data_IF_524591890881
#
_entry.id   IF_524591890881
#
_cell.length_a   1.000
_cell.length_b   1.000
_cell.length_c   1.000
_cell.angle_alpha   90.00
_cell.angle_beta   90.00
_cell.angle_gamma   90.00
#
_symmetry.space_group_name_H-M   'P 1'
#
loop_
_entity.id
_entity.type
_entity.pdbx_description
1 polymer ?
#
# COMPACT_ATOMS: atom_id res chain seq x y z
N UNK A 1 10.75 -12.97 -1.04
CA UNK A 1 11.08 -11.95 -0.98
C UNK A 1 10.24 -10.63 -0.60
N UNK A 2 9.35 -10.79 -1.75
CA UNK A 2 8.91 -9.26 -2.09
C UNK A 2 7.75 -9.47 -1.56
N UNK A 3 6.63 -10.41 -1.34
CA UNK A 3 5.56 -10.53 -0.80
C UNK A 3 5.86 -10.43 0.78
N UNK A 4 6.94 -10.74 1.46
CA UNK A 4 6.99 -10.50 3.12
C UNK A 4 7.79 -9.21 3.23
N UNK A 5 8.12 -8.87 2.55
CA UNK A 5 8.91 -7.08 2.53
C UNK A 5 7.17 -6.27 2.59
N UNK A 6 6.75 -6.22 1.62
CA UNK A 6 5.14 -5.97 1.30
C UNK A 6 4.40 -6.23 2.73
N UNK A 7 4.35 -6.95 2.99
CA UNK A 7 3.74 -7.44 4.07
C UNK A 7 4.05 -6.49 5.66
N UNK A 8 5.45 -6.60 5.89
CA UNK A 8 6.54 -6.09 6.82
C UNK A 8 5.97 -4.80 6.55
N UNK A 9 6.41 -4.33 5.35
CA UNK A 9 6.39 -2.83 5.24
C UNK A 9 4.80 -2.03 5.27
N UNK A 10 3.79 -2.82 5.12
CA UNK A 10 2.15 -2.40 5.16
C UNK A 10 1.96 -2.38 6.98
N UNK A 11 2.49 -3.26 7.76
CA UNK A 11 2.44 -2.94 9.23
C UNK A 11 3.47 -1.82 9.49
N UNK A 12 4.44 -1.78 9.43
CA UNK A 12 5.02 -0.08 9.65
C UNK A 12 4.36 1.02 9.08
N UNK A 13 4.17 1.15 7.88
CA UNK A 13 3.21 2.05 7.44
C UNK A 13 1.63 2.16 8.49
N UNK A 14 1.45 1.22 8.85
CA UNK A 14 0.37 1.25 10.10
C UNK A 14 0.50 1.93 11.20
N UNK A 15 1.26 1.40 11.85
CA UNK A 15 1.86 2.18 12.69
C UNK A 15 2.53 3.42 12.63
N UNK A 16 3.06 3.78 11.64
CA UNK A 16 3.69 5.12 11.25
C UNK A 16 2.29 5.96 11.16
N UNK A 17 1.62 5.52 10.45
CA UNK A 17 0.21 5.86 10.25
C UNK A 17 -1.21 6.80 11.65
N UNK A 18 -1.10 5.05 12.73
CA UNK A 18 -1.43 5.63 13.84
C UNK A 18 -0.73 6.61 14.73
N UNK A 19 0.67 6.79 14.63
CA UNK A 19 1.80 7.69 15.71
C UNK A 19 1.09 9.21 14.63
N UNK A 20 0.77 9.04 13.33
CA UNK A 20 0.72 10.64 12.82
C UNK A 20 -0.82 11.09 13.39
N UNK A 21 -1.84 10.36 13.27
CA UNK A 21 -3.69 10.48 13.91
C UNK A 21 -3.05 10.55 15.39
N UNK A 22 -2.20 10.33 16.41
CA UNK A 22 -2.19 10.71 17.54
C UNK A 22 -1.85 12.05 17.90
N UNK A 23 -0.22 12.19 16.87
CA UNK A 23 0.21 13.63 16.95
C UNK A 23 -0.70 14.49 16.48
N UNK A 24 -1.63 14.24 15.51
CA UNK A 24 -2.61 15.13 15.23
C UNK A 24 -3.24 15.22 15.95
N UNK A 25 -4.30 14.66 17.29
CA UNK A 25 -5.21 15.12 17.96
C UNK A 25 -4.77 15.24 19.20
N UNK A 26 -3.22 15.10 19.58
CA UNK A 26 -2.57 15.52 20.95
C UNK A 26 -1.84 17.34 21.31
N UNK A 27 -1.69 16.97 19.71
CA UNK A 27 -1.15 18.17 18.99
C UNK A 27 -1.63 19.27 18.10
N UNK A 28 -3.00 19.59 18.22
CA UNK A 28 -3.64 20.32 17.38
C UNK A 28 -3.25 21.26 16.66
N UNK A 29 -3.28 21.66 15.25
CA UNK A 29 -2.77 23.14 14.25
C UNK A 29 -4.28 23.73 14.07
N UNK A 30 -4.42 24.74 13.99
CA UNK A 30 -5.61 25.87 13.66
C UNK A 30 -5.18 26.48 12.47
N UNK A 31 -4.44 26.09 11.40
CA UNK A 31 -3.90 26.23 10.37
C UNK A 31 -2.71 25.42 9.54
N UNK A 32 -3.25 25.56 8.15
CA UNK A 32 -2.15 24.29 7.47
C UNK A 32 -0.58 24.98 7.71
N UNK A 33 -0.11 25.91 7.19
CA UNK A 33 1.23 26.64 7.56
C UNK A 33 1.75 26.60 8.60
N UNK A 34 0.93 26.16 10.16
CA UNK A 34 1.21 25.99 11.22
C UNK A 34 1.55 24.90 11.71
N UNK A 35 0.96 23.49 10.90
CA UNK A 35 1.12 22.15 10.84
C UNK A 35 2.37 21.92 10.25
N UNK A 36 2.73 22.60 9.04
CA UNK A 36 4.10 22.32 8.08
C UNK A 36 5.38 22.90 8.96
N UNK A 37 5.04 24.11 9.94
CA UNK A 37 5.86 24.54 10.53
C UNK A 37 6.89 23.20 11.96
N UNK A 38 5.33 22.82 12.24
CA UNK A 38 5.78 22.03 13.27
C UNK A 38 5.82 20.59 12.80
N UNK A 39 6.03 20.90 11.48
CA UNK A 39 6.43 18.67 11.08
C UNK A 39 7.73 19.58 10.90
N UNK A 40 8.63 20.30 11.06
CA UNK A 40 10.06 20.21 10.34
C UNK A 40 10.61 21.36 11.67
N UNK A 41 10.20 21.88 12.51
CA UNK A 41 10.90 21.98 13.73
C UNK A 41 11.51 21.43 14.62
N UNK A 42 12.91 21.80 14.73
CA UNK A 42 13.57 21.08 15.62
C UNK A 42 13.34 21.15 17.12
N UNK A 43 12.57 21.64 17.66
CA UNK A 43 12.24 22.06 18.97
C UNK A 43 10.51 21.53 19.25
N UNK A 44 9.91 21.07 18.42
CA UNK A 44 8.76 20.32 18.31
C UNK A 44 8.83 19.00 18.70
N UNK A 45 7.42 19.01 19.32
CA UNK A 45 7.50 17.63 19.82
C UNK A 45 7.95 15.87 19.45
N UNK A 46 8.37 14.83 19.75
CA UNK A 46 8.79 13.52 18.83
C UNK A 46 8.20 12.95 17.55
N UNK A 47 6.66 13.10 18.43
CA UNK A 47 5.44 12.56 17.44
C UNK A 47 5.25 13.69 16.40
N UNK A 48 5.25 15.23 16.64
CA UNK A 48 4.84 15.38 15.38
C UNK A 48 5.98 15.78 14.25
N UNK A 49 7.50 15.50 14.48
CA UNK A 49 8.49 15.39 13.47
C UNK A 49 8.36 14.61 12.92
N UNK A 50 7.45 13.10 13.05
CA UNK A 50 7.45 12.11 12.27
C UNK A 50 6.32 11.89 11.74
N UNK A 51 5.69 13.07 11.63
CA UNK A 51 4.56 12.66 11.06
C UNK A 51 4.94 12.76 9.42
N UNK A 52 5.64 13.59 8.89
CA UNK A 52 6.24 13.32 7.58
C UNK A 52 6.38 12.10 7.28
N UNK A 53 7.29 11.53 7.81
CA UNK A 53 7.63 9.79 7.48
C UNK A 53 6.38 9.16 7.15
N UNK A 54 4.84 9.00 7.26
CA UNK A 54 4.44 8.51 7.03
C UNK A 54 3.34 8.66 5.76
N UNK A 55 3.43 9.77 5.16
CA UNK A 55 2.89 10.15 3.71
C UNK A 55 4.35 9.35 2.40
N UNK A 56 5.49 9.67 3.55
CA UNK A 56 6.49 9.05 2.53
C UNK A 56 6.32 7.66 2.19
N UNK A 57 6.49 7.13 3.38
CA UNK A 57 5.94 5.74 3.91
C UNK A 57 4.74 5.28 2.57
N UNK A 58 3.88 5.97 2.42
CA UNK A 58 2.70 5.31 2.04
C UNK A 58 2.27 5.61 0.56
N UNK A 59 3.75 6.68 0.01
CA UNK A 59 3.43 6.54 -1.64
C UNK A 59 4.16 5.62 -1.71
N UNK A 60 5.50 5.22 -0.66
CA UNK A 60 6.44 4.01 -1.51
C UNK A 60 6.10 2.68 -1.37
N UNK A 61 4.98 2.74 -0.38
CA UNK A 61 4.08 1.32 -0.13
C UNK A 61 3.39 1.24 -0.95
N UNK A 62 2.64 2.38 -1.78
CA UNK A 62 1.44 2.00 -2.47
C UNK A 62 2.46 1.67 -4.30
N UNK A 63 3.24 2.41 -4.40
CA UNK A 63 3.99 1.57 -5.33
C UNK A 63 4.58 0.66 -5.49
N UNK A 64 5.14 -0.36 -4.38
CA UNK A 64 5.75 -1.55 -3.88
C UNK A 64 4.35 -2.69 -4.01
N UNK A 65 3.61 -2.29 -3.39
CA UNK A 65 1.72 -3.27 -3.63
C UNK A 65 1.61 -2.90 -5.03
N UNK A 66 1.45 -1.94 -6.29
CA UNK A 66 0.86 -2.23 -7.26
C UNK A 66 2.22 -2.85 -7.88
N UNK A 67 3.04 -2.94 -8.10
CA UNK A 67 4.40 -3.64 -8.58
C UNK A 67 4.06 -4.86 -7.99
N UNK A 68 4.17 -5.47 -6.76
CA UNK A 68 4.03 -6.52 -6.25
C UNK A 68 2.34 -7.34 -7.25
N UNK A 69 1.15 -6.32 -6.60
CA UNK A 69 -0.03 -7.01 -7.58
C UNK A 69 0.55 -7.13 -9.18
N UNK A 70 0.67 -6.53 -9.75
CA UNK A 70 1.53 -6.67 -11.22
C UNK A 70 2.25 -8.15 -11.09
N UNK A 71 3.08 -8.41 -10.77
CA UNK A 71 4.25 -9.36 -10.17
C UNK A 71 3.51 -10.58 -10.23
N UNK A 72 2.62 -10.32 -9.19
CA UNK A 72 1.66 -11.79 -8.66
C UNK A 72 0.64 -12.36 -9.98
N UNK A 73 0.12 -10.97 -10.77
CA UNK A 73 -0.68 -11.60 -11.37
C UNK A 73 -0.37 -11.86 -12.72
N UNK A 74 0.52 -11.60 -13.07
CA UNK A 74 1.57 -12.08 -14.08
C UNK A 74 2.30 -13.92 -14.01
N UNK A 75 2.68 -13.96 -13.05
CA UNK A 75 2.94 -15.15 -12.21
C UNK A 75 1.69 -16.28 -11.73
N UNK A 76 0.99 -15.93 -11.27
CA UNK A 76 -0.05 -16.23 -10.90
C UNK A 76 -1.15 -15.97 -11.52
N UNK A 77 -1.93 -16.11 -12.78
CA UNK A 77 -3.07 -15.72 -13.62
C UNK A 77 -4.11 -16.10 -13.37
N UNK A 78 -4.55 -16.08 -12.03
CA UNK A 78 -6.01 -16.63 -11.57
C UNK A 78 -6.54 -15.37 -11.80
N UNK A 79 -8.20 -15.63 -11.79
CA UNK A 79 -9.06 -14.45 -11.68
C UNK A 79 -9.07 -13.87 -10.35
N UNK A 80 -8.69 -14.53 -9.02
CA UNK A 80 -8.82 -13.85 -8.05
C UNK A 80 -7.69 -12.97 -7.67
N UNK A 81 -6.26 -13.13 -8.24
CA UNK A 81 -5.12 -12.62 -8.11
C UNK A 81 -5.54 -10.99 -8.75
N UNK A 82 -5.71 -11.12 -9.96
CA UNK A 82 -6.02 -10.03 -10.85
C UNK A 82 -6.69 -8.86 -10.29
N UNK A 83 -8.12 -9.37 -9.78
CA UNK A 83 -8.96 -9.08 -9.41
C UNK A 83 -8.73 -8.26 -8.12
N UNK A 84 -7.83 -8.97 -6.99
CA UNK A 84 -7.42 -8.60 -6.23
C UNK A 84 -6.05 -7.73 -6.13
N UNK A 85 -5.19 -7.36 -6.89
CA UNK A 85 -4.28 -6.37 -7.65
C UNK A 85 -5.22 -5.08 -7.95
N UNK A 86 -6.26 -5.26 -9.02
CA UNK A 86 -7.33 -4.06 -9.35
C UNK A 86 -7.63 -3.05 -8.07
N UNK A 87 -7.92 -4.13 -7.06
CA UNK A 87 -8.66 -3.78 -6.14
C UNK A 87 -7.78 -2.76 -4.88
N UNK A 88 -6.57 -3.25 -4.59
CA UNK A 88 -5.39 -2.55 -4.03
C UNK A 88 -5.03 -1.88 -4.38
N UNK A 89 -5.17 -1.61 -6.03
CA UNK A 89 -4.53 -0.20 -6.89
C UNK A 89 -5.86 1.33 -6.60
N UNK A 90 -6.99 0.24 -6.50
CA UNK A 90 -8.03 1.78 -6.48
C UNK A 90 -8.00 1.81 -4.95
N UNK A 91 -8.44 0.94 -4.19
CA UNK A 91 -8.63 1.55 -3.06
C UNK A 91 -6.91 2.24 -1.93
N UNK A 92 -6.01 1.97 -2.36
CA UNK A 92 -4.64 2.70 -2.26
C UNK A 92 -4.72 4.07 -3.16
N UNK A 93 -5.17 4.03 -4.03
CA UNK A 93 -5.22 5.86 -4.61
C UNK A 93 -6.66 6.09 -3.90
N UNK A 94 -7.82 5.44 -3.43
CA UNK A 94 -8.73 6.30 -2.50
C UNK A 94 -8.11 6.99 -1.26
N UNK A 95 -7.36 5.96 -0.43
CA UNK A 95 -6.60 5.89 0.46
C UNK A 95 -5.44 7.40 0.40
N UNK A 96 -4.85 7.14 -0.76
CA UNK A 96 -4.24 8.38 -0.79
C UNK A 96 -4.45 9.93 -1.00
N UNK A 97 -5.47 10.05 -1.84
CA UNK A 97 -6.82 11.17 -1.97
C UNK A 97 -7.43 11.35 -0.27
N UNK A 98 -7.79 10.57 -0.02
CA UNK A 98 -8.44 10.54 1.76
C UNK A 98 -7.31 11.28 2.94
N UNK A 99 -6.46 10.42 2.26
CA UNK A 99 -5.16 11.42 3.62
C UNK A 99 -4.96 12.58 3.11
N UNK A 100 -4.15 12.99 1.83
CA UNK A 100 -4.07 14.19 1.58
C UNK A 100 -5.52 14.95 2.12
N UNK A 101 -6.52 15.00 2.14
CA UNK A 101 -8.12 15.45 2.21
C UNK A 101 -7.49 15.67 4.01
N UNK A 102 -7.50 14.48 4.60
CA UNK A 102 -6.94 14.68 5.88
C UNK A 102 -6.11 15.67 6.46
N UNK A 103 -4.73 16.07 5.51
CA UNK A 103 -3.65 17.15 5.94
C UNK A 103 -4.22 18.40 5.47
N UNK A 104 -5.15 18.70 4.44
CA UNK A 104 -5.47 19.82 4.21
C UNK A 104 -7.35 20.38 5.15
N UNK A 105 -7.76 19.38 5.83
CA UNK A 105 -8.97 19.65 6.68
C UNK A 105 -7.95 19.67 8.41
N UNK A 106 -7.03 19.47 8.13
CA UNK A 106 -6.37 19.59 10.18
C UNK A 106 -6.80 18.47 10.62
N UNK A 107 -6.59 17.14 9.75
CA UNK A 107 -7.19 16.07 10.51
C UNK A 107 -8.43 15.58 11.65
N UNK A 108 -9.70 15.91 10.98
CA UNK A 108 -10.42 16.12 11.95
C UNK A 108 -11.09 14.89 12.35
N UNK A 109 -11.51 14.44 13.40
CA UNK A 109 -11.53 12.80 13.33
C UNK A 109 -12.25 11.95 13.13
N UNK A 110 -13.40 12.44 12.53
CA UNK A 110 -14.19 11.81 11.61
C UNK A 110 -13.53 11.19 10.29
N UNK A 111 -12.65 12.19 9.50
CA UNK A 111 -11.94 11.84 8.62
C UNK A 111 -10.73 10.65 8.90
N UNK A 112 -10.55 11.35 9.71
CA UNK A 112 -9.01 9.99 10.19
C UNK A 112 -10.03 8.87 10.57
N UNK A 113 -11.15 8.48 10.81
CA UNK A 113 -11.83 7.43 11.10
C UNK A 113 -12.13 7.25 9.33
N UNK A 114 -12.68 7.70 8.65
CA UNK A 114 -12.82 7.00 7.28
C UNK A 114 -11.50 6.96 6.63
N UNK A 115 -10.63 7.32 7.04
CA UNK A 115 -8.88 7.29 6.33
C UNK A 115 -8.80 5.94 6.73
N UNK A 116 -9.09 5.42 8.47
CA UNK A 116 -8.44 4.36 9.14
C UNK A 116 -9.13 2.82 8.25
N UNK A 117 -10.52 3.13 8.43
CA UNK A 117 -11.22 2.00 7.83
C UNK A 117 -11.22 1.94 5.93
N UNK A 118 -10.35 3.18 5.16
CA UNK A 118 -10.24 2.75 4.23
C UNK A 118 -9.01 1.75 4.23
N UNK A 119 -7.69 2.23 4.90
CA UNK A 119 -6.54 1.13 5.30
C UNK A 119 -7.24 -0.26 5.71
N UNK A 120 -8.00 -0.23 6.57
CA UNK A 120 -8.49 -1.80 6.91
C UNK A 120 -8.66 -2.39 5.61
N UNK A 121 -9.80 -1.94 4.62
CA UNK A 121 -10.16 -2.34 3.25
C UNK A 121 -8.93 -2.86 2.55
N UNK A 122 -7.96 -1.77 2.44
CA UNK A 122 -6.31 -2.26 1.96
C UNK A 122 -5.70 -3.51 2.38
N UNK A 123 -6.14 -3.29 3.35
CA UNK A 123 -5.04 -4.29 4.11
C UNK A 123 -5.77 -6.07 4.06
N UNK A 124 -7.31 -6.21 3.64
CA UNK A 124 -7.92 -7.44 3.75
C UNK A 124 -7.36 -7.69 2.21
N UNK A 125 -7.32 -6.61 0.96
CA UNK A 125 -7.54 -6.43 0.00
C UNK A 125 -6.10 -7.70 -0.31
N UNK A 126 -4.65 -7.07 0.36
CA UNK A 126 -3.49 -7.22 0.69
C UNK A 126 -3.75 -9.19 0.94
N UNK A 127 -4.42 -9.11 2.04
CA UNK A 127 -4.62 -10.33 2.69
C UNK A 127 -4.65 -11.47 1.56
N UNK A 128 -6.55 -11.22 0.81
CA UNK A 128 -6.79 -11.51 -0.18
C UNK A 128 -5.88 -12.15 -1.37
N UNK A 129 -5.13 -11.04 -1.68
CA UNK A 129 -4.07 -11.28 -3.14
C UNK A 129 -3.21 -12.36 -2.64
N UNK A 130 -2.24 -12.10 -1.18
CA UNK A 130 -1.37 -12.93 -0.64
C UNK A 130 -1.95 -14.58 -0.62
N UNK A 131 -3.25 -14.40 -0.29
CA UNK A 131 -4.06 -15.45 -0.24
C UNK A 131 -4.14 -16.58 -1.51
N UNK A 132 -4.76 -15.90 -2.53
CA UNK A 132 -4.72 -16.13 -3.89
C UNK A 132 -3.27 -16.83 -4.20
N UNK A 133 -2.48 -15.62 -4.34
CA UNK A 133 -0.79 -15.89 -4.86
C UNK A 133 -0.26 -16.84 -4.43
N UNK A 134 -0.48 -17.38 -2.98
CA UNK A 134 0.46 -18.25 -2.46
C UNK A 134 -0.64 -19.57 -2.02
N UNK A 135 -1.43 -19.70 -2.64
CA UNK A 135 -3.15 -20.79 -3.01
C UNK A 135 -1.62 -22.09 -3.86
N UNK A 136 -1.89 -23.25 -2.86
CA UNK A 136 -0.68 -24.12 -4.06
C UNK A 136 -1.66 -24.65 -5.28
N UNK A 137 -2.89 -24.65 -5.57
CA UNK A 137 -3.25 -24.75 -7.00
C UNK A 137 -3.70 -23.45 -7.81
N UNK A 138 -3.32 -22.32 -7.24
CA UNK A 138 -3.62 -21.38 -7.92
C UNK A 138 -2.59 -21.40 -9.43
N UNK A 139 -3.04 -21.09 -10.89
CA UNK A 139 -2.29 -21.27 -11.79
C UNK A 139 -0.43 -20.56 -11.67
N UNK A 140 0.19 -21.17 -12.55
CA UNK A 140 1.45 -20.90 -12.57
C UNK A 140 1.67 -20.68 -13.67
N UNK A 141 2.12 -19.10 -14.38
CA UNK A 141 2.03 -19.33 -15.79
C UNK A 141 3.43 -19.97 -16.48
N UNK A 142 3.67 -20.99 -17.68
CA UNK A 142 4.28 -22.47 -18.00
C UNK A 142 5.77 -21.23 -18.38
N UNK A 143 6.57 -21.76 -18.52
CA UNK A 143 7.30 -21.06 -19.64
C UNK A 143 6.99 -21.51 -21.20
N UNK A 144 7.07 -20.78 -21.89
CA UNK A 144 6.85 -21.21 -23.39
C UNK A 144 8.37 -22.42 -23.25
N UNK A 145 7.97 -23.12 -23.95
CA UNK A 145 9.22 -24.29 -24.28
C UNK A 145 9.04 -23.74 -25.79
N UNK A 146 9.91 -23.20 -26.41
CA UNK A 146 9.77 -22.76 -27.87
C UNK A 146 10.35 -24.17 -28.36
N UNK A 147 9.37 -25.00 -28.93
CA UNK A 147 9.10 -26.71 -29.32
C UNK A 147 9.96 -25.89 -30.83
N UNK A 148 11.32 -26.27 -30.88
CA UNK A 148 12.14 -25.81 -31.86
C UNK A 148 12.04 -27.04 -32.83
N UNK A 149 11.56 -26.74 -34.25
CA UNK A 149 10.95 -27.46 -34.96
C UNK A 149 11.74 -28.42 -35.91
N UNK A 150 11.73 -29.79 -35.47
CA UNK A 150 12.33 -30.72 -35.53
C UNK A 150 11.90 -30.99 -37.30
N UNK A 151 13.56 -30.43 -37.59
CA UNK A 151 13.37 -31.14 -39.09
C UNK A 151 13.39 -32.70 -39.36
N UNK A 152 12.46 -32.89 -39.80
CA UNK A 152 12.42 -34.52 -40.37
C UNK A 152 13.28 -34.14 -41.36
N UNK A 153 14.63 -35.57 -41.45
CA UNK A 153 15.16 -36.03 -42.42
C UNK A 153 14.34 -36.29 -43.36
N UNK A 154 14.81 -36.09 -44.74
CA UNK A 154 14.18 -37.08 -45.93
C UNK A 154 14.81 -38.38 -45.91
N UNK A 155 13.96 -39.45 -46.05
CA UNK A 155 14.59 -40.95 -46.34
C UNK A 155 13.81 -41.08 -47.73
#
# INVERSE_FOLDING_TARGET
VLVGTSVAGMLLLGVSGAVAALGDTLFPSETLMEGLRQDVSDTAHVFIRRRILHPVLAVSMGALLVLMGRWMARLRPSVEVKRAALIITILYSVQLVAGLVNVVLLAPVWLQLVHLLLADFVWMAVVSLCAAGLAADAPRAEPVVETVPTHASPV
#
